data_IF_336660097663
#
_entry.id   IF_336660097663
#
_cell.length_a   1.000
_cell.length_b   1.000
_cell.length_c   1.000
_cell.angle_alpha   90.00
_cell.angle_beta   90.00
_cell.angle_gamma   90.00
#
_symmetry.space_group_name_H-M   'P 1'
#
loop_
_entity.id
_entity.type
_entity.pdbx_description
1 polymer ?
#
# COMPACT_ATOMS: atom_id res chain seq x y z
N UNK A 1 -25.46 -30.33 -18.12
CA UNK A 1 -24.45 -28.70 -18.15
C UNK A 1 -23.88 -28.12 -17.21
N UNK A 2 -22.56 -28.58 -17.29
CA UNK A 2 -21.95 -27.91 -16.12
C UNK A 2 -21.79 -26.55 -16.19
N UNK A 3 -21.85 -26.63 -14.48
CA UNK A 3 -21.39 -24.79 -14.46
C UNK A 3 -19.90 -23.88 -14.45
N UNK A 4 -20.16 -23.16 -15.48
CA UNK A 4 -19.03 -22.73 -16.06
C UNK A 4 -18.87 -21.54 -14.89
N UNK A 5 -18.22 -21.83 -13.98
CA UNK A 5 -17.41 -20.29 -12.54
C UNK A 5 -16.93 -19.28 -13.43
N UNK A 6 -16.96 -18.38 -13.29
CA UNK A 6 -16.76 -17.35 -13.65
C UNK A 6 -15.06 -16.98 -13.09
N UNK A 7 -14.14 -17.40 -14.02
CA UNK A 7 -12.77 -16.75 -13.85
C UNK A 7 -12.76 -15.50 -13.33
N UNK A 8 -13.10 -15.21 -11.94
CA UNK A 8 -12.83 -13.78 -11.79
C UNK A 8 -11.58 -13.38 -12.33
N UNK A 9 -11.15 -12.37 -13.48
CA UNK A 9 -9.96 -12.25 -13.70
C UNK A 9 -9.06 -11.83 -12.75
N UNK A 10 -8.05 -12.71 -12.86
CA UNK A 10 -6.56 -12.86 -12.48
C UNK A 10 -5.78 -11.25 -12.51
N UNK A 11 -6.23 -10.83 -10.94
CA UNK A 11 -5.08 -9.61 -10.91
C UNK A 11 -3.70 -9.84 -11.25
N UNK A 12 -3.10 -9.61 -12.63
CA UNK A 12 -1.89 -9.27 -13.16
C UNK A 12 -1.19 -8.84 -12.30
N UNK A 13 -1.19 -8.16 -11.33
CA UNK A 13 -0.10 -7.59 -9.80
C UNK A 13 -0.88 -7.19 -8.73
N UNK A 14 0.31 -8.53 -7.93
CA UNK A 14 0.36 -8.39 -6.00
C UNK A 14 0.50 -7.04 -5.81
N UNK A 15 0.23 -6.33 -4.97
CA UNK A 15 0.36 -5.30 -3.74
C UNK A 15 1.52 -6.09 -2.41
N UNK A 16 2.64 -5.84 -2.47
CA UNK A 16 3.44 -6.21 -1.21
C UNK A 16 3.64 -5.34 -0.36
N UNK A 17 3.59 -5.82 0.91
CA UNK A 17 4.80 -4.54 1.67
C UNK A 17 5.92 -5.16 2.67
N UNK A 18 7.28 -4.90 2.16
CA UNK A 18 8.42 -5.32 3.40
C UNK A 18 8.47 -4.33 4.07
N UNK A 19 8.86 -4.50 5.74
CA UNK A 19 8.92 -3.74 6.56
C UNK A 19 10.13 -4.56 7.67
N UNK A 20 11.06 -3.82 8.04
CA UNK A 20 12.16 -3.79 8.81
C UNK A 20 11.46 -3.81 10.05
N UNK A 21 10.34 -3.23 10.29
CA UNK A 21 9.90 -2.54 11.99
C UNK A 21 9.74 -1.03 12.03
N UNK A 22 11.03 -0.56 10.98
CA UNK A 22 10.97 0.86 11.22
C UNK A 22 10.65 1.65 10.05
N UNK A 23 11.19 0.76 8.68
CA UNK A 23 10.82 0.88 7.23
C UNK A 23 9.72 0.18 6.66
N UNK A 24 8.44 0.93 5.64
CA UNK A 24 8.08 0.54 5.19
C UNK A 24 7.94 0.71 3.98
N UNK A 25 8.02 -0.20 3.09
CA UNK A 25 8.20 -0.21 1.55
C UNK A 25 7.15 -1.16 0.82
N UNK A 26 6.58 -0.23 -0.30
CA UNK A 26 5.48 -0.80 -0.69
C UNK A 26 5.70 -1.07 -2.07
N UNK A 27 4.92 -2.00 -2.51
CA UNK A 27 5.56 -2.95 -3.44
C UNK A 27 4.43 -2.94 -4.36
N UNK A 28 4.56 -3.36 -5.58
CA UNK A 28 3.62 -3.72 -6.63
C UNK A 28 4.34 -4.30 -7.73
N UNK A 29 3.76 -5.91 -7.44
CA UNK A 29 4.74 -7.10 -8.39
C UNK A 29 3.48 -7.09 -9.45
N UNK A 30 4.36 -7.52 -10.26
CA UNK A 30 3.24 -7.91 -11.78
C UNK A 30 4.21 -8.91 -12.40
N UNK A 31 3.70 -9.96 -12.92
CA UNK A 31 3.87 -11.17 -13.98
C UNK A 31 5.58 -10.60 -14.51
N UNK A 32 5.89 -9.50 -14.86
CA UNK A 32 7.16 -8.91 -15.76
C UNK A 32 8.32 -8.47 -14.19
N UNK A 33 7.32 -7.37 -14.02
CA UNK A 33 8.37 -6.35 -13.04
C UNK A 33 7.56 -6.32 -11.69
N UNK A 34 8.87 -5.90 -10.83
CA UNK A 34 8.36 -5.19 -9.39
C UNK A 34 8.61 -3.96 -9.74
N UNK A 35 7.66 -3.37 -9.23
CA UNK A 35 7.62 -1.59 -8.71
C UNK A 35 7.74 -1.05 -7.25
N UNK A 36 8.60 0.10 -7.06
CA UNK A 36 8.37 0.44 -5.78
C UNK A 36 7.18 1.48 -5.79
N UNK A 37 6.19 1.39 -4.73
CA UNK A 37 5.10 2.34 -4.79
C UNK A 37 5.78 3.80 -4.08
N UNK A 38 7.23 4.14 -3.79
CA UNK A 38 7.71 5.63 -3.12
C UNK A 38 8.73 5.41 -3.61
N UNK A 39 9.37 6.39 -3.80
CA UNK A 39 11.00 6.88 -4.22
C UNK A 39 11.72 6.63 -2.84
N UNK A 40 11.38 6.98 -1.33
CA UNK A 40 12.12 6.28 -0.44
C UNK A 40 10.60 5.79 0.97
N UNK A 41 11.30 4.96 1.60
CA UNK A 41 10.51 4.02 2.94
C UNK A 41 9.55 5.12 3.22
N UNK A 42 8.80 4.51 4.05
CA UNK A 42 7.74 5.31 5.38
C UNK A 42 8.54 4.93 6.73
N UNK A 43 9.59 5.87 7.04
CA UNK A 43 10.06 5.31 8.41
C UNK A 43 9.37 5.73 9.69
N UNK A 44 9.27 5.03 10.11
CA UNK A 44 8.29 5.05 11.87
C UNK A 44 9.48 4.74 12.87
N UNK A 45 9.90 6.08 13.42
CA UNK A 45 10.94 6.10 14.64
C UNK A 45 10.01 5.68 16.09
N UNK A 46 10.54 4.51 16.60
CA UNK A 46 9.85 4.25 17.73
C UNK A 46 11.33 4.50 19.15
N UNK A 47 10.65 5.49 19.79
CA UNK A 47 11.57 5.76 21.21
C UNK A 47 11.27 5.35 22.04
N UNK A 48 11.68 5.25 23.02
CA UNK A 48 11.41 5.18 24.84
C UNK A 48 10.45 6.43 24.78
N UNK A 49 10.90 7.04 24.66
CA UNK A 49 10.22 8.30 25.00
C UNK A 49 8.39 8.53 24.21
N UNK A 50 8.14 8.07 23.41
CA UNK A 50 6.91 7.82 22.55
C UNK A 50 6.11 6.78 23.76
N UNK A 51 6.66 6.54 24.69
CA UNK A 51 5.83 5.64 25.27
C UNK A 51 4.70 6.90 26.64
N UNK A 52 5.09 8.19 26.31
CA UNK A 52 4.05 9.00 26.97
C UNK A 52 3.48 9.49 25.90
N UNK A 53 2.10 9.57 25.81
CA UNK A 53 0.85 10.03 25.44
C UNK A 53 1.34 11.56 25.45
N UNK A 54 1.41 12.37 26.33
CA UNK A 54 1.85 13.92 26.47
C UNK A 54 3.17 14.26 25.64
N UNK A 55 4.15 13.58 25.51
CA UNK A 55 4.78 13.64 24.25
C UNK A 55 5.29 13.72 22.83
N UNK A 56 6.59 14.49 22.31
CA UNK A 56 6.01 15.14 21.08
C UNK A 56 6.30 13.73 19.92
N UNK A 57 7.09 12.74 20.71
CA UNK A 57 7.70 11.61 20.08
C UNK A 57 6.18 10.82 19.96
N UNK A 58 5.48 10.62 21.30
CA UNK A 58 4.32 10.29 20.65
C UNK A 58 3.48 10.52 19.51
N UNK A 59 3.02 11.82 19.35
CA UNK A 59 2.64 12.26 18.38
C UNK A 59 3.40 12.48 17.37
N UNK A 60 4.69 12.20 16.90
CA UNK A 60 5.07 12.36 15.78
C UNK A 60 4.90 10.31 15.47
N UNK A 61 5.24 9.75 15.84
CA UNK A 61 4.63 7.97 15.90
C UNK A 61 3.46 7.97 15.27
N UNK A 62 2.50 8.60 16.32
CA UNK A 62 1.08 8.50 15.77
C UNK A 62 0.69 8.77 14.40
N UNK A 63 1.54 10.02 13.60
CA UNK A 63 0.98 11.06 12.44
C UNK A 63 2.01 10.10 12.02
N UNK A 64 3.12 9.22 11.64
CA UNK A 64 3.58 8.18 11.05
C UNK A 64 3.03 6.94 11.02
N UNK A 65 2.38 6.48 11.84
CA UNK A 65 1.59 5.33 11.75
C UNK A 65 0.29 5.33 11.01
N UNK A 66 -0.28 6.49 11.24
CA UNK A 66 -1.72 6.96 10.46
C UNK A 66 -1.66 7.34 8.92
N UNK A 67 -0.01 7.73 8.66
CA UNK A 67 0.29 7.71 7.29
C UNK A 67 0.52 6.64 6.61
N UNK A 68 1.33 5.43 7.28
CA UNK A 68 1.30 4.21 6.90
C UNK A 68 0.15 3.41 6.43
N UNK A 69 -0.85 3.63 7.71
CA UNK A 69 -2.52 2.80 7.88
C UNK A 69 -3.18 3.36 6.37
N UNK A 70 -2.72 5.06 6.09
CA UNK A 70 -3.67 5.61 5.16
C UNK A 70 -3.37 5.06 3.99
N UNK A 71 -2.44 4.44 3.66
CA UNK A 71 -1.40 4.25 2.11
C UNK A 71 -2.35 2.53 2.07
N UNK A 72 -1.89 1.50 3.22
CA UNK A 72 -3.15 0.56 3.54
C UNK A 72 -3.99 0.06 2.95
N UNK A 73 -4.95 0.87 3.58
CA UNK A 73 -5.94 1.53 3.22
C UNK A 73 -6.40 1.82 1.68
N UNK A 74 -5.91 2.75 1.51
CA UNK A 74 -6.07 3.41 0.07
C UNK A 74 -5.91 2.04 -0.97
N UNK A 75 -4.53 1.31 -0.84
CA UNK A 75 -4.24 -0.20 -1.97
C UNK A 75 -5.26 -0.75 -1.38
N UNK A 76 -6.29 -1.45 -0.53
CA UNK A 76 -7.01 -2.07 -0.26
C UNK A 76 -8.94 -1.83 -1.00
N UNK A 77 -8.74 -0.12 -0.62
CA UNK A 77 -9.86 0.13 -1.19
C UNK A 77 -9.78 -0.14 -3.18
N UNK A 78 -8.47 0.44 -3.80
CA UNK A 78 -8.30 0.52 -5.11
C UNK A 78 -8.49 -0.96 -5.21
N UNK A 79 -7.96 -2.23 -4.82
CA UNK A 79 -8.21 -3.86 -4.89
C UNK A 79 -9.68 -3.89 -4.95
N UNK A 80 -10.63 -3.43 -3.85
CA UNK A 80 -11.83 -4.19 -3.90
C UNK A 80 -12.48 -2.60 -4.77
N UNK A 81 -12.31 -1.66 -5.53
CA UNK A 81 -13.24 -1.34 -6.46
C UNK A 81 -12.71 -1.36 -7.92
N UNK A 82 -11.32 -2.21 -8.03
CA UNK A 82 -10.77 -2.76 -9.38
C UNK A 82 -12.26 -3.43 -10.23
N UNK A 83 -13.23 -4.09 -9.73
CA UNK A 83 -14.29 -4.61 -10.03
C UNK A 83 -15.29 -3.91 -11.01
N UNK A 84 -15.38 -2.48 -10.82
CA UNK A 84 -16.14 -1.51 -11.25
C UNK A 84 -15.54 -0.79 -12.50
N UNK A 85 -14.61 -0.49 -12.70
CA UNK A 85 -13.95 0.02 -14.30
C UNK A 85 -12.58 -0.51 -14.53
N UNK A 86 -13.21 -1.04 -16.06
CA UNK A 86 -12.20 -1.67 -16.75
C UNK A 86 -11.09 -0.94 -17.61
N UNK A 87 -11.41 0.11 -17.53
CA UNK A 87 -10.90 1.11 -18.69
C UNK A 87 -9.57 2.13 -18.09
N UNK A 88 -9.70 2.21 -16.56
CA UNK A 88 -8.31 2.86 -16.30
C UNK A 88 -7.04 2.17 -15.61
N UNK A 89 -7.01 1.39 -15.37
CA UNK A 89 -6.47 0.20 -14.22
C UNK A 89 -4.86 0.66 -14.55
N UNK A 90 -4.28 0.79 -15.69
CA UNK A 90 -3.00 0.75 -16.11
C UNK A 90 -2.73 2.49 -16.01
N UNK A 91 -3.58 3.63 -16.29
CA UNK A 91 -3.32 4.88 -15.69
C UNK A 91 -3.12 4.96 -14.39
N UNK A 92 -3.76 3.76 -13.41
CA UNK A 92 -3.90 4.52 -11.93
C UNK A 92 -2.11 4.41 -11.57
N UNK A 93 -1.47 3.36 -12.28
CA UNK A 93 -0.22 2.75 -12.06
C UNK A 93 0.75 3.71 -12.55
N UNK A 94 0.47 4.36 -13.18
CA UNK A 94 1.08 5.46 -13.63
C UNK A 94 1.35 6.87 -12.81
N UNK A 95 0.17 6.83 -12.74
CA UNK A 95 0.01 8.46 -11.65
C UNK A 95 0.89 7.99 -10.17
N UNK A 96 0.82 6.94 -9.37
CA UNK A 96 1.74 6.85 -8.48
C UNK A 96 3.52 6.91 -8.60
N UNK A 97 3.77 6.72 -10.15
CA UNK A 97 5.40 7.31 -10.23
C UNK A 97 5.42 8.57 -10.38
N UNK A 98 4.55 9.02 -10.14
CA UNK A 98 4.65 11.07 -10.30
C UNK A 98 4.67 11.93 -9.30
N UNK A 99 5.00 10.96 -8.20
CA UNK A 99 4.96 11.59 -6.79
C UNK A 99 6.19 11.56 -6.26
#
# INVERSE_FOLDING_TARGET
MNKKGKEDGDFDYLFGIVTTGRDWIFLLNSSDKIFQGSKLPYTIEFTEEALNEDSEEYQTLRKSIRRVLGVIVGLLKDRACADKSSVNRRARVKEYYTI
#
